data_IF_479635075382
#
_entry.id   IF_479635075382
#
_cell.length_a   1.000
_cell.length_b   1.000
_cell.length_c   1.000
_cell.angle_alpha   90.00
_cell.angle_beta   90.00
_cell.angle_gamma   90.00
#
_symmetry.space_group_name_H-M   'P 1'
#
loop_
_entity.id
_entity.type
_entity.pdbx_description
1 polymer ?
#
# COMPACT_ATOMS: atom_id res chain seq x y z
N UNK A 1 -101.02 -17.90 74.51
CA UNK A 1 -101.66 -18.31 76.08
C UNK A 1 -103.44 -17.93 75.29
N UNK A 2 -103.73 -19.22 75.20
CA UNK A 2 -105.21 -19.30 75.86
C UNK A 2 -106.34 -18.26 75.94
N UNK A 3 -107.94 -18.66 75.72
CA UNK A 3 -108.50 -19.46 76.01
C UNK A 3 -109.88 -19.36 75.94
N UNK A 4 -111.01 -20.53 75.43
CA UNK A 4 -112.40 -20.40 75.93
C UNK A 4 -113.15 -19.33 74.84
N UNK A 5 -114.43 -19.54 74.96
CA UNK A 5 -115.21 -20.24 75.09
C UNK A 5 -116.66 -19.58 74.99
N UNK A 6 -117.72 -20.27 74.58
CA UNK A 6 -119.22 -19.99 74.66
C UNK A 6 -120.05 -19.13 73.98
N UNK A 7 -120.79 -19.25 73.32
CA UNK A 7 -122.39 -19.27 73.62
C UNK A 7 -123.06 -18.23 73.31
N UNK A 8 -124.59 -18.31 72.84
CA UNK A 8 -126.03 -17.91 72.29
C UNK A 8 -126.04 -16.86 71.15
N UNK A 9 -126.96 -17.57 70.10
CA UNK A 9 -128.04 -17.56 70.25
C UNK A 9 -128.71 -16.33 69.54
N UNK A 10 -129.21 -15.84 68.75
CA UNK A 10 -130.39 -14.94 68.52
C UNK A 10 -130.72 -15.29 66.85
N UNK A 11 -132.14 -14.57 67.41
CA UNK A 11 -132.86 -15.28 65.49
C UNK A 11 -133.32 -13.31 64.79
N UNK A 12 -133.18 -14.05 63.61
CA UNK A 12 -133.83 -13.15 62.79
C UNK A 12 -133.40 -11.58 62.65
N UNK A 13 -133.04 -11.36 61.62
CA UNK A 13 -133.44 -10.07 60.60
C UNK A 13 -132.84 -10.54 59.06
N UNK A 14 -134.37 -11.07 58.54
CA UNK A 14 -133.95 -10.73 56.76
C UNK A 14 -133.89 -9.52 56.16
N UNK A 15 -132.92 -9.53 55.38
CA UNK A 15 -132.74 -8.39 54.45
C UNK A 15 -133.66 -7.88 53.80
N UNK A 16 -134.16 -6.82 53.61
CA UNK A 16 -135.49 -6.35 53.38
C UNK A 16 -135.33 -6.23 51.57
N UNK A 17 -136.26 -6.75 51.36
CA UNK A 17 -136.41 -6.86 49.59
C UNK A 17 -135.27 -6.02 48.76
N UNK A 18 -135.41 -4.85 49.29
CA UNK A 18 -134.22 -3.88 48.73
C UNK A 18 -132.79 -4.15 48.72
N UNK A 19 -132.50 -5.08 49.65
CA UNK A 19 -131.10 -5.21 50.07
C UNK A 19 -130.96 -6.72 49.10
N UNK A 20 -132.07 -7.79 48.94
CA UNK A 20 -131.50 -8.69 47.96
C UNK A 20 -131.37 -8.03 46.50
N UNK A 21 -132.52 -7.49 45.74
CA UNK A 21 -132.79 -6.35 44.65
C UNK A 21 -131.28 -5.90 44.34
N UNK A 22 -130.58 -4.79 45.44
CA UNK A 22 -129.25 -4.74 45.39
C UNK A 22 -128.15 -5.99 45.15
N UNK A 23 -128.08 -6.65 45.74
CA UNK A 23 -127.14 -8.02 45.95
C UNK A 23 -127.54 -8.73 44.35
N UNK A 24 -128.58 -8.76 43.82
CA UNK A 24 -128.75 -9.53 42.28
C UNK A 24 -128.92 -8.74 41.08
N UNK A 25 -128.69 -7.12 41.44
CA UNK A 25 -128.26 -6.23 40.27
C UNK A 25 -126.65 -6.38 40.50
N UNK A 26 -125.88 -6.17 41.80
CA UNK A 26 -124.60 -6.41 42.22
C UNK A 26 -123.82 -7.63 40.90
N UNK A 27 -124.64 -8.75 41.46
CA UNK A 27 -124.84 -10.15 41.01
C UNK A 27 -124.48 -10.35 39.50
N UNK A 28 -125.35 -9.64 38.88
CA UNK A 28 -125.35 -9.44 37.53
C UNK A 28 -124.54 -8.69 36.54
N UNK A 29 -124.20 -7.17 37.42
CA UNK A 29 -123.08 -6.44 37.01
C UNK A 29 -121.78 -6.92 37.22
N UNK A 30 -121.34 -8.03 38.01
CA UNK A 30 -120.03 -8.88 38.44
C UNK A 30 -120.09 -9.93 37.35
N UNK A 31 -121.25 -10.17 36.68
CA UNK A 31 -121.23 -11.76 35.92
C UNK A 31 -120.79 -10.94 34.46
N UNK A 32 -121.65 -9.63 34.15
CA UNK A 32 -121.22 -8.96 32.88
C UNK A 32 -119.93 -8.40 32.88
N UNK A 33 -119.33 -8.23 33.91
CA UNK A 33 -117.71 -7.67 34.06
C UNK A 33 -117.40 -9.03 34.06
N UNK A 34 -117.11 -9.97 34.46
CA UNK A 34 -116.44 -11.53 34.41
C UNK A 34 -116.26 -11.57 32.79
N UNK A 35 -117.47 -11.78 32.59
CA UNK A 35 -117.71 -11.93 30.38
C UNK A 35 -117.37 -10.70 29.59
N UNK A 36 -116.94 -9.84 30.08
CA UNK A 36 -116.28 -8.95 29.42
C UNK A 36 -114.92 -8.85 29.78
N UNK A 37 -114.74 -9.18 30.79
CA UNK A 37 -112.81 -10.08 31.33
C UNK A 37 -112.51 -10.86 30.33
N UNK A 38 -112.92 -11.95 30.55
CA UNK A 38 -113.15 -13.34 29.52
C UNK A 38 -112.84 -12.83 28.43
N UNK A 39 -113.47 -12.49 27.33
CA UNK A 39 -113.17 -11.53 26.57
C UNK A 39 -112.23 -10.74 26.20
N UNK A 40 -112.03 -10.06 26.61
CA UNK A 40 -110.88 -9.14 26.99
C UNK A 40 -109.84 -10.19 27.03
N UNK A 41 -109.41 -11.14 27.86
CA UNK A 41 -108.41 -12.27 27.99
C UNK A 41 -108.32 -13.10 27.04
N UNK A 42 -109.13 -13.60 26.11
CA UNK A 42 -109.32 -14.16 24.89
C UNK A 42 -108.80 -13.42 24.20
N UNK A 43 -108.63 -11.70 23.99
CA UNK A 43 -108.58 -11.01 22.84
C UNK A 43 -106.94 -10.99 22.57
N UNK A 44 -106.94 -10.81 24.05
CA UNK A 44 -104.78 -10.11 24.62
C UNK A 44 -104.09 -11.95 24.35
N UNK A 45 -104.96 -13.28 25.02
CA UNK A 45 -104.40 -14.28 24.41
C UNK A 45 -103.82 -14.49 22.86
N UNK A 46 -104.65 -14.09 21.81
CA UNK A 46 -104.40 -14.28 20.59
C UNK A 46 -103.57 -12.99 20.62
N UNK A 47 -103.51 -11.87 20.75
CA UNK A 47 -102.90 -10.82 20.36
C UNK A 47 -101.07 -11.42 20.67
N UNK A 48 -101.36 -11.88 22.01
CA UNK A 48 -99.97 -12.20 22.07
C UNK A 48 -99.26 -13.35 21.29
N UNK A 49 -100.46 -14.71 21.21
CA UNK A 49 -100.12 -15.74 20.04
C UNK A 49 -99.42 -15.36 18.96
N UNK A 50 -99.98 -14.16 18.18
CA UNK A 50 -99.93 -14.03 16.98
C UNK A 50 -98.61 -12.63 17.18
N UNK A 51 -98.57 -11.94 18.04
CA UNK A 51 -96.90 -10.81 18.44
C UNK A 51 -95.59 -11.95 18.66
N UNK A 52 -96.13 -13.20 19.23
CA UNK A 52 -94.92 -14.46 19.74
C UNK A 52 -94.82 -15.16 18.16
N UNK A 53 -95.21 -15.46 17.54
CA UNK A 53 -95.08 -16.20 15.94
C UNK A 53 -94.16 -15.22 14.92
N UNK A 54 -95.04 -13.88 15.14
CA UNK A 54 -94.24 -12.95 14.15
C UNK A 54 -92.77 -12.77 14.74
N UNK A 55 -92.66 -12.45 16.20
CA UNK A 55 -91.21 -12.45 17.16
C UNK A 55 -90.45 -13.43 16.54
N UNK A 56 -90.69 -14.85 16.79
CA UNK A 56 -90.15 -15.78 16.09
C UNK A 56 -90.18 -15.53 14.42
N UNK A 57 -90.67 -15.40 13.48
CA UNK A 57 -90.69 -15.42 12.27
C UNK A 57 -88.98 -14.50 12.26
N UNK A 58 -88.95 -13.58 12.66
CA UNK A 58 -88.03 -12.40 12.75
C UNK A 58 -86.85 -12.55 13.35
N UNK A 59 -86.88 -14.22 14.50
CA UNK A 59 -85.81 -14.27 14.79
C UNK A 59 -85.24 -15.55 14.19
N UNK A 60 -85.97 -16.21 13.39
CA UNK A 60 -85.65 -17.28 12.75
C UNK A 60 -84.97 -16.41 11.01
N UNK A 61 -85.11 -15.50 10.58
CA UNK A 61 -84.93 -14.68 9.57
C UNK A 61 -83.30 -14.09 9.93
N UNK A 62 -83.85 -13.46 11.34
CA UNK A 62 -81.97 -12.96 11.72
C UNK A 62 -81.36 -13.81 11.94
N UNK A 63 -81.73 -15.14 12.25
CA UNK A 63 -80.33 -16.43 12.27
C UNK A 63 -80.30 -16.85 11.18
N UNK A 64 -80.78 -17.21 9.79
CA UNK A 64 -80.26 -16.97 8.92
C UNK A 64 -79.66 -16.30 8.01
N UNK A 65 -79.76 -14.32 8.47
CA UNK A 65 -78.83 -13.96 7.65
C UNK A 65 -77.43 -13.85 8.77
N UNK A 66 -77.56 -13.95 10.10
CA UNK A 66 -76.11 -14.34 10.81
C UNK A 66 -75.32 -15.73 10.07
N UNK A 67 -76.05 -16.80 9.74
CA UNK A 67 -75.55 -17.67 9.40
C UNK A 67 -75.02 -17.48 7.92
N UNK A 68 -75.28 -16.55 7.23
CA UNK A 68 -74.89 -16.73 5.80
C UNK A 68 -74.18 -15.92 5.96
N UNK A 69 -73.62 -14.72 6.86
CA UNK A 69 -72.61 -13.64 7.01
C UNK A 69 -71.27 -14.34 7.63
N UNK A 70 -71.89 -15.22 8.52
CA UNK A 70 -70.87 -16.10 8.84
C UNK A 70 -70.42 -16.67 7.98
N UNK A 71 -71.14 -17.70 7.05
CA UNK A 71 -70.73 -18.89 5.82
C UNK A 71 -69.76 -17.57 5.38
N UNK A 72 -69.47 -16.60 4.73
CA UNK A 72 -69.08 -15.60 3.76
C UNK A 72 -67.51 -15.69 4.67
N UNK A 73 -67.83 -15.09 5.71
CA UNK A 73 -66.69 -14.56 6.76
C UNK A 73 -65.60 -15.82 6.66
N UNK A 74 -65.88 -17.16 7.32
CA UNK A 74 -65.16 -18.04 7.38
C UNK A 74 -64.87 -18.47 5.79
N UNK A 75 -65.24 -18.52 4.64
CA UNK A 75 -64.51 -18.66 3.38
C UNK A 75 -63.45 -17.65 2.97
N UNK A 76 -64.02 -15.79 3.45
CA UNK A 76 -63.13 -15.20 3.38
C UNK A 76 -61.74 -15.40 4.18
N UNK A 77 -61.89 -16.38 5.23
CA UNK A 77 -60.92 -16.52 6.56
C UNK A 77 -59.85 -17.32 5.66
N UNK A 78 -60.59 -18.45 5.24
CA UNK A 78 -59.88 -19.63 4.40
C UNK A 78 -59.00 -19.32 3.35
N UNK A 79 -59.69 -18.43 2.53
CA UNK A 79 -59.35 -17.83 1.17
C UNK A 79 -57.59 -16.75 1.68
N UNK A 80 -58.05 -16.22 2.38
CA UNK A 80 -56.42 -15.16 3.17
C UNK A 80 -55.51 -15.90 3.67
N UNK A 81 -55.97 -17.12 5.01
CA UNK A 81 -54.84 -18.38 5.45
C UNK A 81 -54.15 -18.24 3.95
N UNK A 82 -54.67 -18.97 3.15
CA UNK A 82 -54.39 -20.07 1.89
C UNK A 82 -53.49 -19.22 1.12
N UNK A 83 -53.60 -17.79 0.96
CA UNK A 83 -52.66 -16.55 0.25
C UNK A 83 -51.91 -16.28 0.97
N UNK A 84 -52.10 -16.28 2.41
CA UNK A 84 -50.96 -15.95 3.11
C UNK A 84 -49.80 -17.01 3.63
N UNK A 85 -50.50 -18.35 3.44
CA UNK A 85 -49.24 -19.34 3.18
C UNK A 85 -48.49 -19.56 1.99
N UNK A 86 -49.13 -19.08 1.22
CA UNK A 86 -48.23 -19.12 -0.24
C UNK A 86 -47.46 -17.97 -0.44
N UNK A 87 -47.02 -16.75 0.40
CA UNK A 87 -46.57 -15.89 0.34
C UNK A 87 -45.73 -16.13 1.52
N UNK A 88 -45.85 -17.00 2.84
CA UNK A 88 -44.66 -17.66 3.71
C UNK A 88 -43.50 -18.52 2.97
N UNK A 89 -44.21 -19.30 2.01
CA UNK A 89 -43.87 -20.32 1.12
C UNK A 89 -42.82 -19.83 0.26
N UNK A 90 -43.15 -18.49 -0.42
CA UNK A 90 -42.21 -17.87 -1.81
C UNK A 90 -41.09 -17.57 -0.97
N UNK A 91 -41.19 -16.03 0.50
CA UNK A 91 -40.28 -15.82 1.06
C UNK A 91 -39.56 -16.87 1.77
N UNK A 92 -39.84 -18.08 2.11
CA UNK A 92 -38.97 -18.75 2.48
C UNK A 92 -37.89 -19.48 1.39
N UNK A 93 -38.22 -19.55 0.16
CA UNK A 93 -37.70 -20.38 -0.85
C UNK A 93 -36.67 -18.46 -1.15
N UNK A 94 -37.17 -17.48 -1.46
CA UNK A 94 -36.33 -16.71 -1.56
C UNK A 94 -34.80 -16.21 -0.28
N UNK A 95 -35.41 -16.57 0.57
CA UNK A 95 -34.27 -16.50 1.86
C UNK A 95 -33.74 -17.58 1.43
N UNK A 96 -33.81 -18.96 1.13
CA UNK A 96 -33.04 -19.89 1.22
C UNK A 96 -31.88 -19.26 -0.81
N UNK A 97 -32.52 -18.88 -1.30
CA UNK A 97 -31.52 -18.57 -2.45
C UNK A 97 -30.46 -17.33 -2.25
N UNK A 98 -31.11 -16.83 -1.27
CA UNK A 98 -29.94 -15.33 -0.40
C UNK A 98 -29.08 -16.14 0.19
N UNK A 99 -29.38 -17.18 0.79
CA UNK A 99 -28.33 -17.62 2.22
C UNK A 99 -27.48 -17.95 1.10
N UNK A 100 -27.83 -18.83 -0.22
CA UNK A 100 -26.46 -19.86 -0.81
C UNK A 100 -25.81 -18.49 -1.41
N UNK A 101 -26.20 -16.99 -2.11
CA UNK A 101 -25.32 -16.37 -2.51
C UNK A 101 -24.11 -15.72 -1.56
N UNK A 102 -24.62 -15.79 -0.30
CA UNK A 102 -23.43 -14.73 0.75
C UNK A 102 -22.63 -15.92 0.90
N UNK A 103 -23.12 -17.59 1.26
CA UNK A 103 -22.24 -17.75 1.15
C UNK A 103 -21.71 -18.44 -0.01
N UNK A 104 -21.22 -18.08 -1.36
CA UNK A 104 -20.64 -18.32 -2.44
C UNK A 104 -19.96 -16.64 -2.80
N UNK A 105 -20.19 -15.52 -2.18
CA UNK A 105 -19.91 -14.37 -1.74
C UNK A 105 -18.76 -14.49 -1.00
N UNK A 106 -19.20 -15.25 0.04
CA UNK A 106 -17.84 -15.43 1.39
C UNK A 106 -17.09 -15.73 0.99
N UNK A 107 -16.68 -17.20 0.31
CA UNK A 107 -16.06 -18.50 -0.39
C UNK A 107 -15.24 -17.27 -1.46
N UNK A 108 -15.56 -16.58 -2.34
CA UNK A 108 -14.82 -15.66 -3.09
C UNK A 108 -13.84 -14.66 -2.14
N UNK A 109 -14.35 -13.82 -1.89
CA UNK A 109 -13.55 -13.06 -0.40
C UNK A 109 -12.65 -13.98 0.06
N UNK A 110 -12.66 -15.03 0.38
CA UNK A 110 -11.52 -15.98 1.05
C UNK A 110 -10.37 -16.01 -0.17
N UNK A 111 -10.79 -16.53 -1.51
CA UNK A 111 -10.03 -16.09 -2.26
C UNK A 111 -9.16 -15.34 -2.94
N UNK A 112 -9.65 -14.05 -2.62
CA UNK A 112 -9.35 -13.20 -2.74
C UNK A 112 -7.93 -12.55 -2.00
N UNK A 113 -8.86 -12.64 -0.51
CA UNK A 113 -7.51 -12.48 0.45
C UNK A 113 -6.54 -13.08 0.55
N UNK A 114 -6.52 -14.82 -0.01
CA UNK A 114 -5.20 -15.70 -0.31
C UNK A 114 -4.52 -14.94 -1.00
N UNK A 115 -5.01 -14.80 -2.50
CA UNK A 115 -4.41 -13.85 -3.26
C UNK A 115 -3.51 -12.74 -3.47
N UNK A 116 -4.47 -11.95 -2.52
CA UNK A 116 -3.55 -10.68 -2.04
C UNK A 116 -2.53 -11.39 -1.05
N UNK A 117 -2.93 -12.26 -0.38
CA UNK A 117 -1.28 -12.18 0.76
C UNK A 117 -0.30 -12.64 -0.10
N UNK A 118 -0.66 -13.79 -1.10
CA UNK A 118 0.72 -14.28 -2.35
C UNK A 118 0.87 -13.28 -2.80
N UNK A 119 0.55 -12.36 -3.77
CA UNK A 119 0.95 -10.98 -4.37
C UNK A 119 1.77 -10.09 -3.08
N UNK A 120 1.80 -9.99 -2.14
CA UNK A 120 2.13 -9.41 -0.89
C UNK A 120 3.55 -9.89 -0.34
N UNK A 121 3.59 -11.04 -0.10
CA UNK A 121 4.87 -11.33 -0.46
C UNK A 121 5.92 -11.81 -1.46
N UNK A 122 5.01 -12.05 -2.46
CA UNK A 122 6.20 -11.75 -3.85
C UNK A 122 6.79 -10.44 -4.09
N UNK A 123 5.47 -9.14 -3.77
CA UNK A 123 6.00 -8.11 -3.82
C UNK A 123 7.15 -7.90 -2.58
N UNK A 124 7.27 -8.50 -1.21
CA UNK A 124 8.02 -8.23 -0.53
C UNK A 124 9.62 -9.13 -0.07
N UNK A 125 9.07 -10.15 -1.62
CA UNK A 125 10.15 -10.82 -2.06
C UNK A 125 11.19 -10.24 -3.15
N UNK A 126 10.56 -9.38 -3.76
CA UNK A 126 11.45 -8.26 -5.21
C UNK A 126 11.47 -7.03 -4.16
N UNK A 127 11.08 -6.50 -3.56
CA UNK A 127 11.77 -5.61 -3.06
C UNK A 127 12.92 -5.90 -2.12
N UNK A 128 13.47 -7.11 -1.56
CA UNK A 128 14.88 -7.18 -1.58
C UNK A 128 15.73 -7.91 -2.70
N UNK A 129 14.85 -7.70 -3.83
CA UNK A 129 15.71 -7.68 -5.00
C UNK A 129 15.95 -6.18 -5.43
N UNK A 130 16.86 -5.24 -4.54
CA UNK A 130 17.40 -4.13 -4.87
C UNK A 130 18.70 -4.46 -5.64
N UNK A 131 18.65 -4.23 -7.25
CA UNK A 131 19.76 -4.79 -8.00
C UNK A 131 20.61 -3.48 -8.49
N UNK A 132 21.93 -3.99 -8.23
CA UNK A 132 22.51 -3.22 -8.48
C UNK A 132 23.07 -3.18 -10.16
N UNK A 133 22.61 -1.61 -10.75
CA UNK A 133 22.06 -1.73 -11.76
C UNK A 133 23.79 -0.34 -12.36
N UNK A 134 24.56 -1.08 -12.85
CA UNK A 134 25.60 -0.13 -13.91
C UNK A 134 25.34 0.23 -14.60
N UNK A 135 25.40 1.56 -14.44
CA UNK A 135 25.25 2.58 -15.51
C UNK A 135 26.58 2.73 -16.63
N UNK A 136 26.19 2.46 -17.86
CA UNK A 136 27.58 2.25 -19.11
C UNK A 136 27.15 4.22 -19.30
N UNK A 137 28.66 4.50 -18.81
CA UNK A 137 28.92 5.59 -19.74
C UNK A 137 29.98 5.46 -20.61
N UNK A 138 29.95 5.59 -21.95
CA UNK A 138 31.00 5.51 -22.94
C UNK A 138 31.97 6.79 -22.44
N UNK A 139 33.15 6.76 -22.10
CA UNK A 139 34.15 7.75 -21.44
C UNK A 139 35.78 7.59 -22.35
N UNK A 140 36.11 8.67 -21.70
CA UNK A 140 37.26 8.70 -22.43
C UNK A 140 38.01 10.08 -21.57
N UNK A 141 39.68 9.99 -21.33
CA UNK A 141 40.13 11.20 -20.99
C UNK A 141 40.09 12.10 -21.94
N UNK A 142 40.68 13.27 -21.32
CA UNK A 142 40.49 14.64 -21.79
C UNK A 142 41.44 15.34 -21.18
N UNK A 143 42.83 15.66 -21.55
CA UNK A 143 43.79 16.43 -21.30
C UNK A 143 43.18 17.60 -20.75
N UNK A 144 43.46 18.37 -19.71
CA UNK A 144 43.12 19.79 -19.69
C UNK A 144 43.94 20.70 -19.56
N UNK A 145 44.26 21.03 -20.75
CA UNK A 145 45.82 21.91 -21.23
C UNK A 145 45.88 22.97 -20.48
N UNK A 146 44.77 23.81 -19.96
CA UNK A 146 44.99 25.01 -19.04
C UNK A 146 45.76 25.21 -17.44
N UNK A 147 45.18 23.67 -16.91
CA UNK A 147 46.06 23.03 -15.87
C UNK A 147 46.74 22.49 -15.82
N UNK A 148 47.42 21.55 -17.15
CA UNK A 148 48.14 20.59 -17.88
C UNK A 148 49.72 21.54 -17.92
N UNK A 149 50.69 22.12 -17.63
CA UNK A 149 51.72 22.79 -17.48
C UNK A 149 53.13 22.21 -17.66
N UNK A 150 53.38 20.96 -18.53
CA UNK A 150 54.74 20.32 -18.43
C UNK A 150 55.81 21.51 -18.13
N UNK A 151 56.16 22.69 -19.17
CA UNK A 151 56.62 23.41 -19.47
C UNK A 151 55.47 24.82 -19.41
N UNK A 152 56.66 26.11 -19.17
CA UNK A 152 56.10 27.63 -18.88
C UNK A 152 54.86 27.89 -20.69
N UNK A 153 55.47 27.23 -21.90
CA UNK A 153 55.03 27.29 -22.93
C UNK A 153 54.04 26.18 -23.29
N UNK A 154 53.32 25.71 -22.46
CA UNK A 154 52.26 24.47 -23.17
C UNK A 154 53.36 23.28 -24.17
N UNK A 155 54.35 22.85 -24.04
CA UNK A 155 55.24 22.38 -24.88
C UNK A 155 54.97 20.86 -25.18
N UNK A 156 53.59 20.17 -25.19
CA UNK A 156 52.85 19.11 -25.67
C UNK A 156 52.27 19.25 -26.37
N UNK A 157 53.02 18.80 -28.08
CA UNK A 157 51.87 18.54 -28.92
C UNK A 157 50.68 17.32 -28.67
N UNK A 158 49.71 17.14 -28.63
CA UNK A 158 49.09 16.09 -28.42
C UNK A 158 48.64 15.53 -29.40
N UNK A 159 48.83 16.00 -30.50
CA UNK A 159 48.62 15.66 -32.13
C UNK A 159 49.93 14.62 -32.54
N UNK A 160 51.13 14.96 -32.03
CA UNK A 160 52.38 14.26 -32.15
C UNK A 160 53.14 14.45 -31.28
N UNK A 161 53.27 13.28 -29.90
CA UNK A 161 54.01 13.65 -28.92
C UNK A 161 55.45 12.72 -29.04
N UNK A 162 55.85 13.25 -29.91
CA UNK A 162 57.37 13.25 -29.95
C UNK A 162 58.37 14.08 -29.46
N UNK A 163 59.68 12.95 -28.52
CA UNK A 163 60.41 13.45 -27.96
C UNK A 163 60.68 14.84 -27.29
N UNK A 164 60.40 14.33 -25.80
CA UNK A 164 60.75 15.31 -24.80
C UNK A 164 60.12 16.70 -24.50
N UNK A 165 59.80 17.11 -23.17
CA UNK A 165 59.46 18.35 -22.63
C UNK A 165 60.76 19.20 -23.09
N UNK A 166 61.20 20.31 -23.36
CA UNK A 166 62.18 21.22 -23.82
C UNK A 166 63.14 21.79 -22.78
N UNK A 167 62.32 21.46 -21.54
CA UNK A 167 62.26 21.79 -19.84
C UNK A 167 63.36 20.44 -19.67
N UNK A 168 62.95 19.05 -20.23
CA UNK A 168 63.36 18.10 -19.40
C UNK A 168 62.37 17.58 -18.47
N UNK A 169 60.89 18.34 -18.13
CA UNK A 169 60.13 17.54 -17.34
C UNK A 169 59.40 16.57 -17.91
N UNK A 170 59.10 15.75 -16.59
CA UNK A 170 58.35 14.98 -16.95
C UNK A 170 56.91 15.00 -17.42
N UNK A 171 56.36 13.97 -18.33
CA UNK A 171 55.27 14.55 -18.84
C UNK A 171 54.10 12.91 -18.90
N UNK A 172 53.13 13.57 -19.46
CA UNK A 172 52.19 12.35 -19.81
C UNK A 172 51.66 12.68 -21.27
N UNK A 173 51.82 11.38 -21.91
CA UNK A 173 51.17 11.01 -23.39
C UNK A 173 49.54 10.17 -23.20
N UNK A 174 48.95 10.41 -23.58
CA UNK A 174 47.55 9.65 -24.10
C UNK A 174 47.21 9.15 -25.33
N UNK A 175 46.97 7.71 -24.88
CA UNK A 175 47.24 6.78 -26.55
C UNK A 175 45.86 6.04 -26.46
N UNK A 176 45.28 6.50 -27.19
CA UNK A 176 43.90 5.92 -27.38
C UNK A 176 42.58 6.29 -26.79
N UNK A 177 43.07 7.44 -26.18
CA UNK A 177 42.37 7.99 -25.56
C UNK A 177 41.73 7.59 -24.15
N UNK A 178 42.12 6.29 -23.78
CA UNK A 178 41.89 5.52 -22.32
C UNK A 178 42.97 5.38 -21.60
N UNK A 179 44.69 5.21 -22.27
CA UNK A 179 45.30 4.69 -22.04
C UNK A 179 46.73 6.02 -21.46
N UNK A 180 47.33 5.83 -20.35
CA UNK A 180 48.24 7.10 -20.06
C UNK A 180 49.61 6.82 -19.90
N UNK A 181 50.46 7.12 -20.73
CA UNK A 181 51.98 6.99 -20.45
C UNK A 181 52.84 8.24 -20.55
N UNK A 182 52.85 7.78 -18.96
CA UNK A 182 53.91 8.67 -18.05
C UNK A 182 55.58 8.52 -18.82
N UNK A 183 56.23 9.84 -19.05
CA UNK A 183 57.47 9.86 -19.72
C UNK A 183 58.24 10.67 -18.80
N UNK A 184 59.82 10.08 -17.86
CA UNK A 184 60.28 10.53 -16.93
C UNK A 184 60.70 11.68 -17.36
N UNK A 185 61.32 12.49 -16.31
CA UNK A 185 62.03 13.49 -16.80
C UNK A 185 63.56 13.36 -17.33
N UNK A 186 64.04 14.37 -18.03
CA UNK A 186 65.50 13.74 -18.40
C UNK A 186 66.69 14.35 -17.27
N UNK A 187 66.93 13.26 -16.62
CA UNK A 187 68.63 13.18 -15.71
C UNK A 187 68.93 14.52 -15.09
N UNK A 188 68.57 15.37 -14.34
CA UNK A 188 69.78 17.23 -14.24
C UNK A 188 69.13 17.81 -15.12
N UNK A 189 68.12 17.47 -15.66
CA UNK A 189 67.68 18.59 -16.81
C UNK A 189 65.95 19.30 -15.86
N UNK A 190 65.11 18.66 -15.83
CA UNK A 190 64.00 18.70 -15.26
C UNK A 190 63.49 18.00 -14.46
N UNK A 191 61.83 18.16 -13.86
CA UNK A 191 61.54 17.29 -12.42
C UNK A 191 60.24 16.87 -13.04
N UNK A 192 59.95 15.75 -12.37
CA UNK A 192 58.87 15.07 -12.63
C UNK A 192 57.53 15.52 -11.83
N UNK A 193 56.63 15.98 -12.66
CA UNK A 193 55.17 16.48 -13.02
C UNK A 193 54.34 16.12 -12.29
N UNK A 194 53.38 16.29 -11.46
CA UNK A 194 51.71 15.73 -11.20
C UNK A 194 51.41 15.75 -12.58
N UNK A 195 50.48 14.92 -12.97
CA UNK A 195 49.68 15.39 -14.45
C UNK A 195 48.14 14.84 -14.12
N UNK A 196 47.73 15.84 -13.95
CA UNK A 196 45.89 16.03 -13.48
C UNK A 196 45.03 15.47 -14.96
N UNK A 197 44.04 14.62 -14.97
CA UNK A 197 43.74 13.93 -16.21
C UNK A 197 42.04 14.15 -16.03
N UNK A 198 41.15 14.81 -16.42
CA UNK A 198 39.59 14.60 -16.77
C UNK A 198 39.00 13.43 -17.67
N UNK A 199 37.95 13.03 -17.36
CA UNK A 199 36.87 12.33 -18.41
C UNK A 199 36.58 13.15 -19.27
N UNK A 200 36.38 12.50 -20.49
CA UNK A 200 34.96 13.86 -21.17
C UNK A 200 33.97 13.98 -20.75
N UNK A 201 33.01 13.14 -20.17
CA UNK A 201 31.79 13.01 -19.41
C UNK A 201 32.03 12.54 -18.26
N UNK A 202 31.03 13.47 -17.52
CA UNK A 202 30.21 13.48 -16.21
C UNK A 202 29.69 12.34 -16.13
N UNK A 203 29.40 11.41 -14.47
CA UNK A 203 29.01 10.73 -14.33
C UNK A 203 27.79 11.52 -13.67
N UNK A 204 26.17 11.47 -14.39
CA UNK A 204 25.16 12.44 -14.20
C UNK A 204 24.33 11.62 -12.83
N UNK A 205 23.39 12.13 -11.84
CA UNK A 205 22.51 11.44 -11.63
C UNK A 205 21.61 10.94 -12.39
N UNK A 206 20.83 9.79 -12.32
CA UNK A 206 20.15 9.15 -13.15
C UNK A 206 18.77 9.80 -12.48
N UNK A 207 17.79 9.88 -13.61
CA UNK A 207 16.38 10.36 -12.95
C UNK A 207 15.47 9.13 -12.80
N UNK A 208 14.76 9.08 -11.93
CA UNK A 208 13.43 8.14 -11.91
C UNK A 208 13.82 6.34 -11.26
N UNK A 209 14.89 6.27 -10.45
CA UNK A 209 15.54 5.11 -10.29
C UNK A 209 15.07 4.32 -9.01
N UNK A 210 14.58 3.44 -9.30
CA UNK A 210 13.74 2.56 -8.31
C UNK A 210 15.38 1.07 -8.11
N UNK A 211 15.78 1.58 -8.31
CA UNK A 211 17.31 0.41 -8.51
C UNK A 211 18.26 1.12 -7.79
N UNK A 212 19.55 0.69 -7.22
CA UNK A 212 20.38 1.07 -7.21
C UNK A 212 21.51 1.89 -8.17
N UNK A 213 21.97 2.70 -8.44
CA UNK A 213 22.69 3.18 -9.97
C UNK A 213 24.14 3.19 -9.35
N UNK A 214 25.02 2.41 -10.17
CA UNK A 214 26.24 2.39 -10.09
C UNK A 214 26.97 2.84 -11.38
N UNK A 215 27.79 4.32 -11.17
CA UNK A 215 29.06 4.43 -12.32
C UNK A 215 30.47 3.96 -11.44
N UNK A 216 31.25 3.21 -12.46
CA UNK A 216 32.83 2.86 -11.94
C UNK A 216 33.06 2.83 -13.55
N UNK A 217 34.69 3.15 -12.80
CA UNK A 217 35.88 3.18 -13.93
C UNK A 217 36.80 2.27 -13.00
N UNK A 218 37.79 1.88 -13.38
CA UNK A 218 39.27 0.69 -13.14
C UNK A 218 40.55 1.60 -13.73
N UNK A 219 41.78 1.98 -13.37
CA UNK A 219 43.03 1.94 -13.77
C UNK A 219 43.83 0.60 -13.27
N UNK A 220 44.67 0.64 -14.25
CA UNK A 220 45.92 -0.59 -14.46
C UNK A 220 46.97 0.13 -13.86
N UNK A 221 47.84 0.27 -13.08
CA UNK A 221 48.91 1.25 -12.49
C UNK A 221 50.45 0.47 -12.90
N UNK A 222 51.06 0.97 -13.85
CA UNK A 222 52.38 0.27 -13.97
C UNK A 222 53.37 1.55 -13.28
N UNK A 223 54.24 0.95 -12.33
CA UNK A 223 55.01 1.72 -11.63
C UNK A 223 56.37 1.67 -11.90
N UNK A 224 56.66 0.52 -12.85
CA UNK A 224 57.89 0.30 -13.17
C UNK A 224 58.50 1.09 -14.49
N UNK A 225 58.65 2.24 -14.46
CA UNK A 225 58.91 2.91 -15.65
C UNK A 225 60.29 2.39 -16.26
N UNK A 226 60.51 2.12 -17.48
CA UNK A 226 62.35 1.48 -17.84
C UNK A 226 62.62 0.40 -17.10
N UNK A 227 62.09 -0.22 -16.18
CA UNK A 227 62.35 -1.23 -15.25
C UNK A 227 62.41 -1.36 -13.86
N UNK A 228 62.73 0.39 -13.48
CA UNK A 228 62.83 1.20 -12.19
C UNK A 228 61.84 1.49 -11.48
N UNK A 229 61.41 1.09 -10.14
CA UNK A 229 60.54 1.73 -9.24
C UNK A 229 60.72 3.07 -9.03
N UNK A 230 59.83 4.01 -9.29
CA UNK A 230 60.31 5.14 -8.50
C UNK A 230 59.67 5.58 -6.93
N UNK A 231 60.37 6.03 -6.45
CA UNK A 231 59.92 6.23 -4.79
C UNK A 231 59.13 7.29 -4.53
N UNK A 232 59.02 8.48 -6.02
CA UNK A 232 58.04 9.57 -6.39
C UNK A 232 57.17 9.04 -6.78
N UNK A 233 56.77 7.67 -7.03
CA UNK A 233 55.13 7.43 -7.78
C UNK A 233 54.17 7.94 -7.04
N UNK A 234 53.06 8.20 -7.84
CA UNK A 234 51.90 8.58 -6.69
C UNK A 234 51.06 8.67 -7.72
N UNK A 235 49.95 8.24 -7.24
CA UNK A 235 48.57 8.18 -7.89
C UNK A 235 47.62 8.66 -7.20
N UNK A 236 46.53 9.23 -7.88
CA UNK A 236 45.11 9.56 -7.38
C UNK A 236 43.82 9.46 -8.17
N UNK A 237 42.95 8.10 -8.17
CA UNK A 237 41.90 8.19 -8.56
C UNK A 237 40.48 8.93 -7.68
N UNK A 238 39.58 9.93 -8.52
CA UNK A 238 38.43 9.97 -7.61
C UNK A 238 37.62 10.61 -8.52
N UNK A 239 36.82 11.42 -7.71
CA UNK A 239 35.55 12.20 -8.67
C UNK A 239 35.67 13.29 -8.06
N UNK A 240 35.10 14.48 -8.77
CA UNK A 240 35.31 15.89 -8.89
C UNK A 240 33.90 16.35 -8.61
N UNK A 241 33.53 17.13 -7.69
CA UNK A 241 32.06 17.93 -7.61
C UNK A 241 31.50 18.41 -8.76
N UNK A 242 30.84 19.21 -9.77
CA UNK A 242 30.97 19.85 -10.80
C UNK A 242 30.22 21.20 -10.13
N UNK A 243 29.96 20.78 -8.81
CA UNK A 243 28.75 22.57 -8.01
C UNK A 243 29.85 23.34 -8.06
N UNK A 244 29.51 24.64 -7.29
CA UNK A 244 29.81 26.27 -7.46
C UNK A 244 31.17 25.79 -6.53
N UNK A 245 31.04 24.95 -5.18
CA UNK A 245 32.32 24.17 -4.13
C UNK A 245 33.05 23.49 -5.28
N UNK A 246 34.01 23.23 -5.15
CA UNK A 246 35.30 22.06 -6.14
C UNK A 246 35.60 21.22 -4.91
N UNK A 247 34.61 20.39 -4.19
CA UNK A 247 34.90 19.37 -3.80
C UNK A 247 35.73 18.27 -4.54
N UNK A 248 36.87 17.60 -3.84
CA UNK A 248 36.80 15.79 -4.46
C UNK A 248 37.04 15.17 -3.32
N UNK A 249 36.62 14.14 -4.22
CA UNK A 249 36.67 13.11 -3.13
C UNK A 249 37.53 11.70 -3.96
N UNK A 250 38.57 11.11 -3.08
CA UNK A 250 39.60 10.52 -4.02
C UNK A 250 40.21 9.64 -3.08
N UNK A 251 40.90 8.71 -3.58
CA UNK A 251 41.87 7.76 -3.26
C UNK A 251 43.03 8.09 -3.61
N UNK A 252 44.33 8.19 -2.53
CA UNK A 252 45.55 9.11 -3.21
C UNK A 252 46.31 7.87 -2.32
N UNK A 253 47.65 7.17 -3.39
CA UNK A 253 48.86 6.46 -2.58
C UNK A 253 50.23 7.08 -3.05
N UNK A 254 51.16 7.09 -2.35
CA UNK A 254 52.26 7.39 -2.53
C UNK A 254 53.23 6.21 -2.07
N UNK A 255 54.30 5.35 -3.00
CA UNK A 255 54.97 4.48 -2.54
C UNK A 255 55.39 4.60 -1.55
N UNK A 256 56.02 5.53 -1.15
CA UNK A 256 56.51 6.17 0.36
C UNK A 256 55.83 6.31 1.59
N UNK A 257 54.51 7.13 1.34
CA UNK A 257 53.62 6.91 2.81
C UNK A 257 52.17 6.58 2.65
N UNK A 258 52.32 5.37 1.86
CA UNK A 258 50.83 4.84 2.21
C UNK A 258 49.52 5.33 1.33
N UNK A 259 48.71 5.35 1.51
CA UNK A 259 47.07 5.01 0.89
C UNK A 259 46.35 6.05 1.86
N UNK A 260 45.55 6.85 1.10
CA UNK A 260 44.22 7.59 2.00
C UNK A 260 43.57 7.97 1.14
N UNK A 261 42.07 8.24 1.68
CA UNK A 261 40.79 8.58 1.42
C UNK A 261 40.87 9.76 1.67
N UNK A 262 40.49 11.13 0.56
CA UNK A 262 39.89 11.64 1.05
C UNK A 262 38.59 12.70 0.66
N UNK A 263 38.11 12.94 1.79
CA UNK A 263 36.38 13.67 1.35
C UNK A 263 36.53 15.07 1.12
N UNK A 264 35.09 15.26 0.50
CA UNK A 264 34.65 16.71 0.04
C UNK A 264 35.37 17.94 0.95
N UNK A 265 35.60 17.61 2.04
CA UNK A 265 36.24 18.34 3.44
C UNK A 265 37.04 18.31 3.59
N UNK A 266 37.79 17.85 2.96
CA UNK A 266 39.80 17.54 3.00
C UNK A 266 40.01 16.67 4.25
N UNK A 267 38.91 16.05 4.76
CA UNK A 267 39.28 15.03 5.85
C UNK A 267 39.93 13.86 5.19
N UNK A 268 41.11 13.19 5.88
CA UNK A 268 41.52 12.39 5.66
C UNK A 268 41.46 10.73 6.15
N UNK A 269 41.36 9.68 5.96
CA UNK A 269 41.49 8.80 6.35
C UNK A 269 42.22 7.67 5.74
N UNK A 270 43.27 6.93 6.63
CA UNK A 270 44.35 5.86 6.15
C UNK A 270 43.65 4.83 6.33
N UNK A 271 44.24 4.16 5.44
CA UNK A 271 43.97 2.75 4.56
C UNK A 271 44.81 2.17 5.39
N UNK A 272 44.51 0.93 6.48
CA UNK A 272 45.23 0.29 6.99
C UNK A 272 45.93 -1.14 5.89
N UNK A 273 47.41 -1.18 6.39
CA UNK A 273 48.13 -2.29 5.87
C UNK A 273 47.80 -2.52 4.08
N UNK A 274 47.85 -1.17 3.37
CA UNK A 274 48.11 -0.51 2.13
C UNK A 274 49.65 -1.20 1.37
N UNK A 275 49.49 -1.86 0.67
CA UNK A 275 50.67 -2.15 -0.67
C UNK A 275 49.96 -1.77 -1.71
N UNK A 276 51.10 -1.20 -2.83
CA UNK A 276 50.96 -1.09 -4.60
C UNK A 276 52.26 -1.60 -5.04
N UNK A 277 51.54 -2.54 -5.63
CA UNK A 277 52.29 -3.35 -6.40
C UNK A 277 52.29 -2.54 -7.90
N UNK A 278 53.39 -3.06 -8.74
CA UNK A 278 53.68 -2.83 -9.92
C UNK A 278 52.05 -3.91 -10.93
N UNK A 279 51.49 -3.64 -11.52
CA UNK A 279 50.04 -3.90 -12.36
C UNK A 279 49.17 -4.12 -11.47
N UNK A 280 48.81 -3.67 -10.31
CA UNK A 280 47.83 -3.68 -9.32
C UNK A 280 46.37 -2.44 -10.02
N UNK A 281 45.46 -2.81 -9.65
CA UNK A 281 44.11 -2.45 -10.72
C UNK A 281 43.73 -1.68 -9.67
N UNK A 282 43.36 -0.27 -9.36
CA UNK A 282 42.39 0.73 -8.39
C UNK A 282 41.31 1.11 -9.46
N UNK A 283 40.12 1.18 -8.95
CA UNK A 283 39.20 1.36 -9.09
C UNK A 283 38.58 2.52 -8.09
N UNK A 284 36.97 3.22 -8.54
CA UNK A 284 36.51 4.23 -7.91
C UNK A 284 34.75 4.29 -8.42
N UNK A 285 34.03 4.01 -7.88
CA UNK A 285 32.88 3.62 -8.09
C UNK A 285 31.97 4.67 -7.19
N UNK A 286 30.45 5.38 -8.05
CA UNK A 286 30.10 5.85 -7.48
C UNK A 286 28.51 5.04 -7.49
N UNK A 287 27.70 5.58 -6.11
CA UNK A 287 26.73 4.35 -5.87
C UNK A 287 25.65 5.78 -5.87
N UNK A 288 24.33 5.85 -6.77
CA UNK A 288 22.74 6.36 -6.50
C UNK A 288 21.93 5.20 -5.69
N UNK A 289 21.84 5.35 -4.37
CA UNK A 289 20.17 4.60 -4.01
C UNK A 289 19.33 5.30 -4.34
N UNK A 290 18.18 4.65 -4.12
CA UNK A 290 16.41 5.40 -4.92
C UNK A 290 16.04 6.29 -3.83
N UNK A 291 16.66 5.92 -2.54
CA UNK A 291 15.66 6.72 -1.34
C UNK A 291 17.04 7.15 -0.49
N UNK A 292 18.04 7.26 -0.65
CA UNK A 292 19.29 6.95 0.28
C UNK A 292 20.44 8.73 -0.58
N UNK A 293 21.27 8.78 0.78
CA UNK A 293 22.47 9.53 0.28
C UNK A 293 23.40 8.82 -0.81
N UNK A 294 24.10 9.56 -1.96
CA UNK A 294 24.59 8.77 -2.73
C UNK A 294 26.27 8.57 -1.92
N UNK A 295 27.32 7.57 -2.54
CA UNK A 295 28.09 7.06 -2.09
C UNK A 295 29.14 6.96 -2.84
N UNK A 296 30.48 7.55 -2.62
CA UNK A 296 32.02 6.14 -3.13
C UNK A 296 32.75 5.86 -2.36
N UNK A 297 33.37 4.72 -3.61
CA UNK A 297 33.82 3.54 -2.83
C UNK A 297 35.14 3.85 -3.64
N UNK A 298 36.21 2.87 -3.05
CA UNK A 298 37.27 2.72 -3.92
C UNK A 298 37.60 1.34 -3.77
N UNK A 299 38.49 0.58 -4.83
CA UNK A 299 39.04 -1.04 -4.71
C UNK A 299 40.23 -0.79 -5.38
N UNK A 300 40.63 -1.89 -4.86
CA UNK A 300 41.71 -2.44 -4.86
C UNK A 300 42.34 -3.85 -5.76
N UNK A 301 42.28 -4.49 -7.12
CA UNK A 301 42.18 -5.11 -7.37
C UNK A 301 40.75 -6.24 -7.19
N UNK A 302 39.85 -5.36 -7.44
CA UNK A 302 38.24 -6.07 -7.64
C UNK A 302 37.75 -6.12 -6.28
N UNK A 303 38.31 -6.10 -5.21
CA UNK A 303 38.59 -5.64 -3.44
C UNK A 303 38.31 -4.36 -3.15
N UNK A 304 37.37 -3.54 -2.07
CA UNK A 304 36.62 -3.02 -1.73
C UNK A 304 37.82 -2.49 -0.88
N UNK A 305 38.58 -1.20 -0.76
CA UNK A 305 39.85 -0.70 0.22
C UNK A 305 39.18 0.55 1.26
N UNK A 306 38.99 0.51 2.35
CA UNK A 306 38.74 1.56 2.99
C UNK A 306 37.00 1.62 3.41
N UNK A 307 36.61 2.62 4.12
CA UNK A 307 34.96 2.57 4.52
C UNK A 307 34.73 3.61 2.94
N UNK A 308 33.55 3.50 2.70
CA UNK A 308 32.75 4.25 1.86
C UNK A 308 32.53 5.04 2.26
N UNK A 309 32.94 6.43 1.38
CA UNK A 309 32.41 8.09 1.31
C UNK A 309 30.66 8.73 1.43
N UNK A 310 30.40 8.55 2.30
CA UNK A 310 29.15 9.17 2.33
C UNK A 310 28.82 10.89 2.12
N UNK A 311 28.04 11.21 1.28
CA UNK A 311 28.16 12.15 0.04
C UNK A 311 27.12 13.10 1.24
N UNK A 312 27.35 14.51 1.68
CA UNK A 312 26.23 15.43 2.53
C UNK A 312 25.44 15.86 1.42
N UNK A 313 25.52 16.46 0.78
CA UNK A 313 24.67 16.60 -0.66
C UNK A 313 24.34 15.52 -1.88
N UNK A 314 22.74 15.60 -2.49
CA UNK A 314 22.50 15.38 -3.59
C UNK A 314 23.12 16.05 -4.83
N UNK A 315 24.88 16.32 -4.75
CA UNK A 315 25.42 16.39 -6.39
C UNK A 315 25.01 15.39 -7.59
N UNK A 316 24.47 16.36 -8.43
CA UNK A 316 24.01 15.96 -9.46
C UNK A 316 24.86 15.55 -10.61
N UNK A 317 26.44 16.24 -10.66
CA UNK A 317 27.02 15.55 -11.51
C UNK A 317 28.68 15.55 -10.88
N UNK A 318 29.45 14.60 -11.45
CA UNK A 318 30.60 14.32 -10.64
C UNK A 318 31.35 13.63 -11.82
N UNK A 319 32.49 14.24 -11.75
CA UNK A 319 33.69 14.28 -13.23
C UNK A 319 34.67 13.51 -12.73
N UNK A 320 34.82 12.24 -13.11
CA UNK A 320 35.88 10.98 -12.73
C UNK A 320 37.00 11.68 -13.51
N UNK A 321 38.10 11.61 -12.39
CA UNK A 321 39.44 12.48 -12.80
C UNK A 321 40.44 11.24 -11.97
N UNK A 322 41.98 11.34 -12.80
CA UNK A 322 43.03 10.62 -12.10
C UNK A 322 44.21 11.87 -11.74
N UNK A 323 44.93 11.77 -11.02
CA UNK A 323 46.23 12.49 -11.37
C UNK A 323 47.44 11.28 -11.11
N UNK A 324 48.80 11.98 -11.64
CA UNK A 324 49.63 10.50 -11.92
C UNK A 324 50.89 11.39 -11.76
N UNK A 325 52.06 10.52 -10.99
CA UNK A 325 53.31 11.22 -11.00
C UNK A 325 54.39 10.20 -11.18
N UNK A 326 55.25 9.72 -12.10
CA UNK A 326 56.30 8.67 -12.52
C UNK A 326 55.31 6.93 -12.40
N UNK A 327 54.12 7.06 -12.91
CA UNK A 327 53.37 5.99 -13.00
C UNK A 327 52.43 5.56 -14.89
N UNK A 328 52.16 5.44 -15.22
CA UNK A 328 51.79 5.02 -16.65
C UNK A 328 50.12 4.63 -15.67
N UNK A 329 49.03 4.62 -16.33
CA UNK A 329 47.90 3.76 -16.53
C UNK A 329 47.05 3.25 -17.53
N UNK A 330 46.77 2.15 -17.93
CA UNK A 330 45.70 1.38 -19.07
C UNK A 330 44.41 1.43 -17.94
N UNK A 331 42.89 2.57 -18.49
CA UNK A 331 42.01 2.24 -17.88
C UNK A 331 40.77 1.61 -18.89
N UNK A 332 40.31 1.11 -17.52
CA UNK A 332 38.75 0.75 -18.19
C UNK A 332 37.70 1.62 -17.81
N UNK A 333 36.87 1.93 -18.75
CA UNK A 333 35.29 2.95 -18.74
C UNK A 333 34.28 1.92 -18.59
N UNK A 334 34.57 0.35 -19.05
CA UNK A 334 33.59 -0.02 -19.03
C UNK A 334 32.57 0.54 -20.38
N UNK A 335 33.35 0.69 -21.56
CA UNK A 335 32.97 0.78 -22.65
C UNK A 335 32.94 -0.60 -23.34
N UNK A 336 33.20 -1.75 -23.41
CA UNK A 336 33.08 -2.72 -23.85
C UNK A 336 33.43 -3.78 -22.61
N UNK A 337 32.47 -3.98 -21.91
CA UNK A 337 32.66 -5.29 -20.83
C UNK A 337 32.80 -6.80 -20.81
N UNK A 338 32.38 -6.82 -22.47
CA UNK A 338 32.48 -8.07 -22.94
C UNK A 338 33.83 -8.37 -23.18
N UNK A 339 34.63 -7.83 -23.60
CA UNK A 339 36.00 -7.65 -24.15
C UNK A 339 37.07 -7.70 -23.01
N UNK A 340 36.60 -6.52 -22.37
CA UNK A 340 37.47 -5.89 -21.18
C UNK A 340 36.54 -6.14 -20.00
N UNK A 341 36.02 -6.84 -19.18
CA UNK A 341 35.30 -6.73 -17.92
C UNK A 341 35.91 -5.82 -16.89
N UNK A 342 35.25 -5.26 -16.05
CA UNK A 342 35.90 -4.84 -14.74
C UNK A 342 36.30 -6.18 -14.21
N UNK A 343 37.39 -6.04 -12.88
CA UNK A 343 38.12 -7.11 -12.14
C UNK A 343 37.36 -6.74 -10.94
N UNK A 344 36.66 -5.59 -10.64
CA UNK A 344 35.28 -5.66 -9.82
C UNK A 344 33.73 -6.21 -9.96
N UNK A 345 33.71 -7.57 -9.27
CA UNK A 345 32.69 -7.82 -9.33
C UNK A 345 31.26 -7.41 -8.62
N UNK A 346 30.67 -6.16 -9.67
CA UNK A 346 29.39 -5.34 -9.30
C UNK A 346 28.51 -6.47 -8.62
N UNK A 347 28.32 -7.73 -9.01
CA UNK A 347 27.37 -8.54 -8.26
C UNK A 347 27.65 -8.48 -6.86
N UNK A 348 28.61 -8.72 -6.67
CA UNK A 348 28.62 -8.94 -5.30
C UNK A 348 28.40 -7.58 -3.85
N UNK A 349 28.84 -6.20 -4.64
CA UNK A 349 28.59 -5.14 -4.02
C UNK A 349 27.58 -5.56 -3.07
N UNK A 350 27.83 -5.07 -1.67
CA UNK A 350 27.10 -5.23 -0.54
C UNK A 350 26.28 -4.19 -0.16
N UNK A 351 25.40 -3.73 0.21
CA UNK A 351 24.34 -3.05 0.50
C UNK A 351 24.26 -2.64 2.27
N UNK A 352 25.67 -2.47 2.72
CA UNK A 352 25.34 -2.71 3.95
C UNK A 352 24.75 -1.32 4.38
N UNK A 353 23.68 -1.64 4.80
CA UNK A 353 22.80 -0.40 5.93
C UNK A 353 23.87 0.46 6.84
N UNK A 354 25.05 1.79 6.33
CA UNK A 354 25.53 2.34 7.34
C UNK A 354 25.70 2.36 9.00
#
# INVERSE_FOLDING_TARGET
>A
MTEEGSSNSDMELIPSLSDYLKLQTKYIEEKENSLNLEKKNFYLENGLKEEKQTLQQLIDEKMKEVDEKWKKFLKEKEKNEKEMNEKIKKIKSDNQQKDEKINLLEKANDLFNKKIAELTNELEKLKNIQSLSFIKINNKWKIDIDNYKCCENKCINLDKPIVECIEGNGFINLINDENVNYIKCVEGKGVNKYSLIYTENSFKKPQNCINYSLFYFEIKCTTRIGGKLDNDTEMVIGLELEAANKGCIRFGSKIKYGALIVNENDKKFKIPMFSWNDNDVFGCGLVYPPEDVPYIFFTQNGKQIGKAVLLKDNCESFKPYIAINCCSVETNFGNNLETKPFIYDFSKHLFDKY
#
